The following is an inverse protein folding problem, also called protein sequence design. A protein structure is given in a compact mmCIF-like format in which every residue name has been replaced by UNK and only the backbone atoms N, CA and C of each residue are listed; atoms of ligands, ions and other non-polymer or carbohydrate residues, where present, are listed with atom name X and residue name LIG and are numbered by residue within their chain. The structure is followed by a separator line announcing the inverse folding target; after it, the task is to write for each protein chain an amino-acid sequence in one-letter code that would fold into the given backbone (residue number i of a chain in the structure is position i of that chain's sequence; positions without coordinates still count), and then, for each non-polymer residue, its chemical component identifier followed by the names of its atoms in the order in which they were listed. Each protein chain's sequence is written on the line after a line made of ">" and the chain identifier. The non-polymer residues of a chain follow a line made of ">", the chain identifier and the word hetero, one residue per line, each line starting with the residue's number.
data_IF_941603657759
#
_entry.id   IF_941603657759
#
_cell.length_a   1.000
_cell.length_b   1.000
_cell.length_c   1.000
_cell.angle_alpha   90.00
_cell.angle_beta   90.00
_cell.angle_gamma   90.00
#
_symmetry.space_group_name_H-M   'P 1'
#
loop_
_entity.id
_entity.type
_entity.pdbx_description
1 polymer ?
#
# COMPACT_ATOMS: atom_id res chain seq x y z
N UNK A 1 6.94 -18.45 9.84
CA UNK A 1 6.79 -18.11 8.14
C UNK A 1 8.14 -17.80 7.88
N UNK A 2 8.62 -18.55 6.76
CA UNK A 2 10.24 -18.72 6.37
C UNK A 2 10.63 -17.72 5.63
N UNK A 3 11.67 -17.58 5.09
CA UNK A 3 12.00 -16.25 4.20
C UNK A 3 12.06 -16.45 2.95
N UNK A 4 11.80 -17.47 2.06
CA UNK A 4 11.09 -18.23 1.31
C UNK A 4 9.63 -17.70 1.04
N UNK A 5 9.04 -17.92 1.93
CA UNK A 5 7.61 -17.95 2.01
C UNK A 5 7.13 -16.14 1.81
N UNK A 6 8.26 -15.42 2.66
CA UNK A 6 8.17 -13.68 2.95
C UNK A 6 8.16 -13.29 1.02
N UNK A 7 9.72 -13.89 0.94
CA UNK A 7 10.24 -13.41 -0.70
C UNK A 7 8.81 -13.23 -2.01
N UNK A 8 7.90 -14.37 -1.51
CA UNK A 8 7.08 -14.76 -2.45
C UNK A 8 6.17 -14.07 -2.26
N UNK A 9 5.37 -13.53 -0.92
CA UNK A 9 4.82 -12.74 -0.35
C UNK A 9 4.57 -11.41 -1.02
N UNK A 10 5.92 -10.68 -0.72
CA UNK A 10 6.29 -9.60 -1.09
C UNK A 10 6.36 -9.56 -2.71
N UNK A 11 6.50 -10.83 -3.49
CA UNK A 11 6.68 -10.41 -5.20
C UNK A 11 5.41 -10.38 -5.30
N UNK A 12 4.24 -11.31 -5.22
CA UNK A 12 2.69 -11.16 -5.37
C UNK A 12 2.18 -9.92 -4.94
N UNK A 13 2.60 -9.44 -3.94
CA UNK A 13 1.76 -8.19 -3.46
C UNK A 13 2.33 -7.23 -3.77
N UNK A 14 3.61 -7.03 -4.44
CA UNK A 14 4.34 -6.44 -5.42
C UNK A 14 4.18 -5.86 -6.69
N UNK A 15 3.05 -7.21 -7.63
CA UNK A 15 3.06 -6.79 -8.48
C UNK A 15 1.64 -6.96 -8.69
N UNK A 16 0.77 -7.70 -7.80
CA UNK A 16 -0.67 -7.53 -8.75
C UNK A 16 -1.43 -6.29 -8.34
N UNK A 17 -2.28 -6.03 -9.30
CA UNK A 17 -3.40 -4.74 -9.81
C UNK A 17 -3.36 -4.17 -9.03
N UNK A 18 -3.99 -4.72 -7.63
CA UNK A 18 -4.40 -3.59 -6.54
C UNK A 18 -3.62 -4.54 -5.53
N UNK A 19 -3.53 -3.67 -3.92
CA UNK A 19 -2.52 -4.07 -2.88
C UNK A 19 -3.82 -3.54 -2.03
N UNK A 20 -3.87 -4.61 -1.01
CA UNK A 20 -4.96 -4.06 0.72
C UNK A 20 -3.90 -4.33 1.39
N UNK A 21 -3.57 -3.78 2.41
CA UNK A 21 -2.21 -4.33 3.62
C UNK A 21 -3.48 -4.18 4.82
N UNK A 22 -2.87 -5.66 5.50
CA UNK A 22 -4.00 -5.81 6.69
C UNK A 22 -3.43 -5.53 7.96
N UNK A 23 -2.17 -4.57 7.97
CA UNK A 23 -1.35 -4.08 9.13
C UNK A 23 -0.51 -3.29 8.11
N UNK A 24 -0.44 -1.86 9.37
CA UNK A 24 1.11 -1.33 9.08
C UNK A 24 2.19 -1.88 9.22
N UNK A 25 3.27 -1.52 8.40
CA UNK A 25 4.81 -2.65 9.15
C UNK A 25 5.45 -2.53 8.15
N UNK A 26 6.63 -2.85 8.06
CA UNK A 26 8.21 -3.22 7.46
C UNK A 26 7.79 -3.75 5.76
N UNK A 27 6.78 -4.44 6.51
CA UNK A 27 6.52 -5.50 5.26
C UNK A 27 5.20 -4.32 3.66
N UNK A 28 4.96 -3.57 4.46
CA UNK A 28 3.54 -3.06 3.59
C UNK A 28 4.80 -1.73 3.29
N UNK A 29 5.59 -0.82 3.98
CA UNK A 29 6.18 -0.52 3.82
C UNK A 29 7.17 -0.94 2.60
N UNK A 30 7.91 -1.72 2.63
CA UNK A 30 8.60 -2.23 1.40
C UNK A 30 7.92 -2.84 -0.12
N UNK A 31 6.53 -3.14 0.34
CA UNK A 31 5.47 -3.21 -0.90
C UNK A 31 5.27 -2.39 -1.74
N UNK A 32 4.51 -0.82 -0.51
CA UNK A 32 4.31 0.66 -1.60
C UNK A 32 6.01 0.76 -2.41
N UNK A 33 6.84 0.89 -1.95
CA UNK A 33 7.97 1.30 -2.22
C UNK A 33 8.26 0.76 -3.68
N UNK A 34 8.09 -0.57 -3.86
CA UNK A 34 8.12 -1.39 -4.82
C UNK A 34 7.40 -1.09 -6.07
N UNK A 35 5.50 -0.81 -5.57
CA UNK A 35 4.92 -0.69 -6.12
C UNK A 35 5.03 1.52 -7.08
N UNK A 36 5.70 1.79 -5.85
CA UNK A 36 5.72 3.34 -6.74
C UNK A 36 6.56 3.06 -7.53
N UNK A 37 7.54 2.50 -7.59
CA UNK A 37 8.34 2.45 -8.24
C UNK A 37 8.30 1.65 -9.32
N UNK A 38 7.19 0.61 -9.68
CA UNK A 38 7.11 0.42 -10.81
C UNK A 38 5.95 1.33 -11.46
N UNK A 39 5.39 1.79 -10.61
CA UNK A 39 4.01 2.62 -11.29
C UNK A 39 2.67 2.35 -10.60
N UNK A 40 2.56 0.87 -9.85
CA UNK A 40 1.52 0.32 -9.54
C UNK A 40 0.70 0.87 -8.42
N UNK A 41 0.23 2.40 -8.37
CA UNK A 41 -0.24 2.75 -7.10
C UNK A 41 -1.49 2.90 -6.59
N UNK A 42 -2.06 1.64 -7.63
CA UNK A 42 -3.44 1.09 -6.87
C UNK A 42 -3.09 0.70 -5.13
N UNK A 43 -3.15 0.93 -4.24
CA UNK A 43 -2.75 0.75 -2.76
C UNK A 43 -4.36 1.07 -2.22
N UNK A 44 -5.02 0.51 -1.76
CA UNK A 44 -6.15 0.75 -1.08
C UNK A 44 -5.81 0.37 0.71
N UNK A 45 -6.04 1.33 1.35
CA UNK A 45 -5.73 0.93 2.68
C UNK A 45 -7.26 1.31 3.60
N UNK A 46 -7.99 0.03 4.29
CA UNK A 46 -9.12 0.35 5.45
C UNK A 46 -9.24 1.44 5.61
N UNK A 47 -9.89 2.49 5.96
CA UNK A 47 -10.48 3.43 6.80
C UNK A 47 -10.83 2.99 7.77
N UNK A 48 -10.30 2.81 9.36
CA UNK A 48 -11.38 2.23 10.38
C UNK A 48 -12.14 3.53 10.71
N UNK A 49 -12.24 4.92 10.67
CA UNK A 49 -12.95 5.56 11.19
C UNK A 49 -14.09 6.17 10.03
N UNK A 50 -13.67 5.66 8.61
CA UNK A 50 -15.15 5.39 7.58
C UNK A 50 -15.88 4.32 8.01
N UNK A 51 -15.22 3.14 8.43
CA UNK A 51 -16.28 2.08 9.17
C UNK A 51 -16.99 2.33 10.73
N UNK A 52 -16.18 2.86 11.45
CA UNK A 52 -16.79 3.15 12.80
C UNK A 52 -17.72 4.07 12.61
N UNK A 53 -18.01 5.04 12.03
CA UNK A 53 -18.63 6.27 12.00
C UNK A 53 -19.53 6.36 10.65
N UNK A 54 -19.71 5.30 10.17
CA UNK A 54 -20.90 4.75 9.12
C UNK A 54 -20.69 6.05 8.09
N UNK A 55 -19.73 6.56 7.91
CA UNK A 55 -19.57 7.85 6.48
C UNK A 55 -19.69 7.42 5.33
N UNK A 56 -20.34 7.75 4.78
CA UNK A 56 -20.61 7.92 2.97
C UNK A 56 -18.47 7.94 2.71
N UNK A 57 -17.93 7.27 2.20
CA UNK A 57 -17.11 7.33 1.57
C UNK A 57 -16.89 7.28 0.10
N UNK A 58 -15.79 8.21 -0.70
CA UNK A 58 -15.53 7.85 -1.68
C UNK A 58 -14.60 7.29 -1.99
N UNK A 59 -14.10 6.77 -3.55
CA UNK A 59 -13.06 6.14 -3.98
C UNK A 59 -11.57 6.54 -3.34
N UNK A 60 -11.56 7.60 -3.40
CA UNK A 60 -9.79 8.74 -2.90
C UNK A 60 -9.76 7.98 -1.74
N UNK A 61 -10.82 7.95 -0.54
CA UNK A 61 -10.70 7.66 0.70
C UNK A 61 -9.95 6.52 1.43
N UNK A 62 -10.07 5.59 0.63
CA UNK A 62 -8.99 4.19 0.90
C UNK A 62 -7.69 4.59 -0.25
N UNK A 63 -7.44 5.19 -0.88
CA UNK A 63 -6.29 5.66 -1.44
C UNK A 63 -5.18 6.04 -0.11
N UNK A 64 -4.06 5.11 -0.53
CA UNK A 64 -2.74 4.91 0.70
C UNK A 64 -2.33 6.37 0.37
N UNK A 65 -2.48 7.15 1.98
CA UNK A 65 -1.75 8.43 2.03
C UNK A 65 -0.10 8.84 1.23
N UNK A 66 0.57 7.02 1.51
CA UNK A 66 1.70 6.91 0.55
C UNK A 66 1.85 7.85 -0.33
N UNK A 67 0.83 7.54 -1.14
CA UNK A 67 0.55 7.93 -2.75
C UNK A 67 -0.12 8.92 -2.86
N UNK A 68 -1.85 9.04 -2.25
CA UNK A 68 -1.84 10.50 -2.46
C UNK A 68 -1.24 11.61 -2.15
N UNK A 69 -0.65 11.37 -0.95
CA UNK A 69 -0.16 12.96 -0.75
C UNK A 69 1.44 12.51 -0.66
N UNK A 70 2.07 11.25 -1.77
CA UNK A 70 3.40 11.26 -2.40
C UNK A 70 4.43 11.30 -0.49
N UNK A 71 3.81 10.49 0.24
CA UNK A 71 4.91 10.75 1.95
C UNK A 71 5.74 9.92 1.73
N UNK A 72 5.82 8.81 0.66
CA UNK A 72 6.46 7.69 1.03
C UNK A 72 8.41 8.16 0.60
N UNK A 73 9.27 7.68 0.99
CA UNK A 73 10.73 8.12 0.92
C UNK A 73 10.77 7.03 0.04
N UNK A 74 10.41 6.43 -0.74
CA UNK A 74 10.64 5.88 -2.78
C UNK A 74 10.40 7.04 -3.63
N UNK A 75 9.36 7.94 -3.21
CA UNK A 75 9.42 8.58 -4.24
C UNK A 75 10.85 10.09 -4.64
N UNK A 76 11.42 9.97 -3.19
CA UNK A 76 13.05 10.40 -3.68
C UNK A 76 13.81 9.98 -4.68
N UNK A 77 13.57 8.49 -4.46
CA UNK A 77 14.53 7.89 -5.69
C UNK A 77 13.92 8.18 -7.16
N UNK A 78 13.09 8.35 -7.55
CA UNK A 78 12.77 8.69 -8.94
C UNK A 78 12.59 9.71 -9.41
N UNK A 79 13.05 11.42 -8.55
CA UNK A 79 12.84 12.51 -8.80
C UNK A 79 14.49 13.09 -9.38
#
# INVERSE_FOLDING_TARGET
>A
MSEYEKVIDFNICSESDVFVPSHDGLFYTNVVAMRIASGKNQILVPSHEIAANNLNAASDDFISPYVSHKTHFAYSCFC
#
